data_IF_052202467915
#
_entry.id   IF_052202467915
#
_cell.length_a   1.000
_cell.length_b   1.000
_cell.length_c   1.000
_cell.angle_alpha   90.00
_cell.angle_beta   90.00
_cell.angle_gamma   90.00
#
_symmetry.space_group_name_H-M   'P 1'
#
loop_
_entity.id
_entity.type
_entity.pdbx_description
1 polymer ?
#
# COMPACT_ATOMS: atom_id res chain seq x y z
N UNK A 1 9.14 -11.59 3.87
CA UNK A 1 8.17 -10.93 3.84
C UNK A 1 8.60 -9.52 3.22
N UNK A 2 8.72 -8.70 1.93
CA UNK A 2 9.38 -8.08 1.42
C UNK A 2 8.78 -6.74 1.51
N UNK A 3 9.14 -5.58 1.60
CA UNK A 3 8.61 -4.28 2.29
C UNK A 3 7.05 -4.21 0.95
N UNK A 4 7.57 -4.26 -0.29
CA UNK A 4 6.12 -4.46 -0.69
C UNK A 4 4.79 -5.80 -0.67
N UNK A 5 4.84 -6.61 -0.23
CA UNK A 5 4.62 -7.22 0.37
C UNK A 5 3.48 -6.84 1.58
N UNK A 6 4.52 -6.28 2.41
CA UNK A 6 4.09 -5.19 3.59
C UNK A 6 3.31 -4.53 3.12
N UNK A 7 3.18 -3.81 2.40
CA UNK A 7 2.00 -2.01 1.78
C UNK A 7 1.20 -3.28 0.97
N UNK A 8 0.96 -4.10 0.57
CA UNK A 8 -0.47 -4.99 0.41
C UNK A 8 -1.16 -5.37 1.10
N UNK A 9 -0.44 -5.78 2.57
CA UNK A 9 -1.08 -6.05 3.48
C UNK A 9 -1.63 -5.34 4.30
N UNK A 10 -0.92 -4.32 4.47
CA UNK A 10 -1.36 -2.65 5.26
C UNK A 10 -2.40 -1.91 4.31
N UNK A 11 -2.54 -1.96 2.74
CA UNK A 11 -3.37 -1.98 2.74
C UNK A 11 -4.40 -2.57 2.44
N UNK A 12 -4.80 -3.82 2.37
CA UNK A 12 -5.77 -4.96 2.82
C UNK A 12 -6.48 -4.79 4.05
N UNK A 13 -5.21 -4.86 5.61
CA UNK A 13 -5.85 -4.50 6.52
C UNK A 13 -6.60 -3.25 6.57
N UNK A 14 -6.28 -1.71 6.28
CA UNK A 14 -6.94 -0.96 6.44
C UNK A 14 -8.20 -0.77 5.37
N UNK A 15 -8.01 -1.26 4.21
CA UNK A 15 -9.53 -1.61 3.45
C UNK A 15 -10.34 -2.54 4.38
N UNK A 16 -10.16 -3.61 4.84
CA UNK A 16 -11.02 -4.55 4.85
C UNK A 16 -11.52 -4.07 6.72
N UNK A 17 -10.74 -3.43 7.23
CA UNK A 17 -10.97 -3.19 8.81
C UNK A 17 -11.88 -1.91 9.22
N UNK A 18 -11.64 -0.72 7.89
CA UNK A 18 -12.17 0.65 7.65
C UNK A 18 -13.67 0.73 6.84
N UNK A 19 -13.91 -0.89 6.41
CA UNK A 19 -14.76 -0.62 5.11
C UNK A 19 -14.74 0.58 4.18
N UNK A 20 -12.74 0.65 3.87
CA UNK A 20 -12.20 1.78 2.76
C UNK A 20 -12.15 0.52 1.64
N UNK A 21 -12.87 1.72 0.23
CA UNK A 21 -11.97 1.15 -0.68
C UNK A 21 -10.37 1.45 -1.24
N UNK A 22 -10.58 2.24 -0.78
CA UNK A 22 -8.62 2.83 -0.76
C UNK A 22 -8.42 3.73 0.13
N UNK A 23 -6.75 3.83 0.25
CA UNK A 23 -5.52 4.64 1.28
C UNK A 23 -5.20 5.37 0.63
N UNK A 24 -4.98 6.38 1.39
CA UNK A 24 -3.75 7.53 1.09
C UNK A 24 -2.79 7.28 0.62
N UNK A 25 -1.79 7.95 0.23
CA UNK A 25 -0.61 7.57 0.14
C UNK A 25 0.50 8.11 1.76
N UNK A 26 0.15 8.81 2.16
CA UNK A 26 0.64 9.58 3.29
C UNK A 26 0.06 8.81 4.57
N UNK A 27 -0.78 8.31 4.65
CA UNK A 27 -1.39 6.94 5.45
C UNK A 27 -0.37 5.62 5.50
N UNK A 28 -0.08 5.35 4.35
CA UNK A 28 0.48 4.19 4.27
C UNK A 28 1.90 4.72 4.47
N UNK A 29 2.66 5.29 3.80
CA UNK A 29 3.70 6.23 4.55
C UNK A 29 3.90 6.00 5.74
N UNK A 30 2.95 6.73 6.53
CA UNK A 30 2.96 6.96 8.06
C UNK A 30 3.02 5.43 8.74
N UNK A 31 2.36 4.53 8.16
CA UNK A 31 2.42 3.25 9.15
C UNK A 31 3.40 2.35 8.56
N UNK A 32 4.14 2.77 7.50
CA UNK A 32 5.42 1.78 7.16
C UNK A 32 6.58 2.70 7.93
N UNK A 33 6.68 4.31 8.02
CA UNK A 33 7.69 4.83 8.80
C UNK A 33 7.55 4.70 10.67
N UNK A 34 6.53 4.12 10.76
CA UNK A 34 6.25 3.79 12.15
C UNK A 34 7.12 2.38 12.97
N UNK A 35 6.73 1.70 11.43
CA UNK A 35 7.79 0.39 11.02
C UNK A 35 8.83 0.15 10.94
N UNK A 36 9.78 0.87 11.05
CA UNK A 36 11.11 0.76 10.87
C UNK A 36 11.47 1.58 9.69
N UNK A 37 10.78 1.81 8.57
CA UNK A 37 11.24 2.04 7.19
C UNK A 37 11.24 3.83 6.82
N UNK A 38 12.14 4.24 6.33
CA UNK A 38 12.38 5.76 5.63
C UNK A 38 11.03 6.00 4.57
N UNK A 39 10.83 7.25 4.76
CA UNK A 39 9.21 7.41 3.90
C UNK A 39 9.79 7.05 2.64
N UNK A 40 11.64 7.48 1.97
CA UNK A 40 11.54 6.97 0.15
C UNK A 40 11.38 5.60 0.17
N UNK A 41 12.44 4.57 1.11
CA UNK A 41 11.74 3.33 1.17
C UNK A 41 10.64 2.85 1.20
N UNK A 42 9.52 3.89 1.90
CA UNK A 42 7.78 3.28 1.67
C UNK A 42 7.31 3.71 0.35
N UNK A 43 7.68 5.17 0.02
CA UNK A 43 7.06 5.27 -1.53
C UNK A 43 7.41 4.17 -2.86
N UNK A 44 9.32 3.72 -2.94
CA UNK A 44 9.54 3.01 -3.69
C UNK A 44 8.89 1.31 -3.25
N UNK A 45 8.53 1.15 -2.23
CA UNK A 45 7.42 0.00 -1.94
C UNK A 45 6.93 0.13 -2.72
N UNK A 46 6.02 0.81 -2.28
CA UNK A 46 4.11 1.17 -2.94
C UNK A 46 4.35 1.38 -4.47
N UNK A 47 5.44 1.85 -4.72
CA UNK A 47 5.76 2.44 -6.01
C UNK A 47 5.77 0.62 -7.37
N UNK A 48 6.98 0.01 -6.32
CA UNK A 48 7.05 -1.72 -6.76
C UNK A 48 5.86 -2.60 -6.74
N UNK A 49 4.94 -2.15 -5.49
CA UNK A 49 3.28 -3.19 -5.14
C UNK A 49 2.46 -2.50 -6.25
N UNK A 50 2.31 -1.10 -6.70
CA UNK A 50 1.38 -1.02 -7.73
C UNK A 50 2.17 -1.25 -9.52
N UNK A 51 3.72 -1.66 -9.80
CA UNK A 51 4.07 -1.90 -11.00
C UNK A 51 3.92 -3.27 -11.19
N UNK A 52 4.57 -4.28 -10.16
CA UNK A 52 3.78 -5.47 -9.77
C UNK A 52 2.51 -5.61 -10.10
N UNK A 53 1.52 -5.00 -10.31
CA UNK A 53 -0.39 -4.73 -10.42
C UNK A 53 -0.82 -5.22 -8.73
N UNK A 54 -0.05 -5.34 -8.05
CA UNK A 54 -0.40 -6.31 -6.85
C UNK A 54 -1.51 -4.91 -6.30
N UNK A 55 -0.74 -3.38 -6.26
CA UNK A 55 -2.11 -2.11 -5.76
C UNK A 55 -2.18 -1.35 -6.73
N UNK A 56 -3.70 -0.91 -7.07
CA UNK A 56 -4.03 0.30 -8.28
C UNK A 56 -4.27 1.36 -7.18
N UNK A 57 -2.95 2.45 -7.88
CA UNK A 57 -3.49 3.39 -7.21
C UNK A 57 -4.80 4.87 -8.89
N UNK A 58 -5.38 5.49 -7.53
CA UNK A 58 -6.17 5.80 -8.08
C UNK A 58 -6.11 6.78 -7.08
N UNK A 59 -6.23 8.52 -7.84
CA UNK A 59 -6.39 10.06 -7.29
C UNK A 59 -5.19 10.14 -5.80
N UNK A 60 -3.76 9.45 -6.33
CA UNK A 60 -2.83 9.40 -4.94
C UNK A 60 -3.88 8.44 -3.48
N UNK A 61 -4.45 7.58 -3.82
CA UNK A 61 -4.82 6.52 -3.04
C UNK A 61 -4.83 5.30 -3.37
N UNK A 62 -4.56 3.66 -3.28
CA UNK A 62 -4.34 2.78 -3.63
C UNK A 62 -5.47 1.90 -2.64
N UNK A 63 -5.60 0.93 -3.28
CA UNK A 63 -6.53 -0.61 -3.25
C UNK A 63 -5.65 -1.60 -3.75
N UNK A 64 -6.28 -3.32 -3.08
CA UNK A 64 -5.49 -4.11 -3.62
C UNK A 64 -6.29 -4.38 -4.67
N UNK A 65 -4.74 -4.37 -6.03
CA UNK A 65 -5.25 -5.15 -7.22
C UNK A 65 -5.96 -6.53 -7.37
N UNK A 66 -7.30 -6.75 -8.22
CA UNK A 66 -7.88 -8.25 -7.81
C UNK A 66 -6.73 -8.87 -8.81
N UNK A 67 -6.79 -9.95 -8.21
CA UNK A 67 -5.57 -10.81 -8.97
C UNK A 67 -6.00 -11.76 -10.10
N UNK A 68 -7.77 -11.39 -10.53
CA UNK A 68 -8.39 -11.83 -11.11
C UNK A 68 -8.81 -11.14 -12.59
N UNK A 69 -8.02 -9.93 -12.84
CA UNK A 69 -8.14 -9.00 -13.96
C UNK A 69 -6.84 -9.34 -14.83
#
# INVERSE_FOLDING_TARGET
MTLSERVVRIVELQTTTKQRDTVAEHVLVRILSRSITDPDSARDAIATAVADGRLVERDGRYAVGDPSS
#
